data_IF_650750810004
#
_entry.id   IF_650750810004
#
_cell.length_a   1.000
_cell.length_b   1.000
_cell.length_c   1.000
_cell.angle_alpha   90.00
_cell.angle_beta   90.00
_cell.angle_gamma   90.00
#
_symmetry.space_group_name_H-M   'P 1'
#
loop_
_entity.id
_entity.type
_entity.pdbx_description
1 polymer ?
#
# COMPACT_ATOMS: atom_id res chain seq x y z
N UNK A 1 -3.57 -38.18 8.70
CA UNK A 1 -2.76 -37.43 9.34
C UNK A 1 -2.82 -36.40 7.99
N UNK A 2 -3.17 -35.27 7.82
CA UNK A 2 -3.22 -34.37 6.69
C UNK A 2 -1.93 -33.77 6.49
N UNK A 3 -1.26 -33.99 5.98
CA UNK A 3 0.14 -33.32 5.75
C UNK A 3 -0.33 -31.87 5.15
N UNK A 4 -0.27 -31.07 6.06
CA UNK A 4 -0.64 -29.48 5.77
C UNK A 4 0.71 -29.48 4.82
N UNK A 5 0.47 -29.10 3.67
CA UNK A 5 1.46 -28.30 2.67
C UNK A 5 1.22 -26.75 3.12
N UNK A 6 2.57 -26.45 4.04
CA UNK A 6 2.69 -25.00 4.15
C UNK A 6 2.99 -24.38 2.84
N UNK A 7 2.10 -23.93 2.20
CA UNK A 7 2.66 -23.00 0.90
C UNK A 7 3.73 -22.09 1.62
N UNK A 8 4.74 -22.68 0.94
CA UNK A 8 5.98 -21.38 1.26
C UNK A 8 5.32 -20.17 0.56
N UNK A 9 4.67 -19.39 2.03
CA UNK A 9 4.89 -17.89 1.62
C UNK A 9 6.45 -16.73 1.21
N UNK A 10 6.87 -16.95 0.11
CA UNK A 10 7.86 -16.41 0.24
C UNK A 10 7.92 -14.88 0.27
N UNK A 11 8.73 -14.45 0.85
CA UNK A 11 9.01 -12.55 0.94
C UNK A 11 9.88 -12.15 -0.44
N UNK A 12 9.27 -10.60 -0.87
CA UNK A 12 9.95 -10.49 -2.06
C UNK A 12 10.98 -9.51 -1.81
N UNK A 13 12.05 -9.37 -1.90
CA UNK A 13 12.97 -8.09 -2.32
C UNK A 13 12.77 -6.96 -3.15
N UNK A 14 12.48 -6.18 -2.73
CA UNK A 14 12.12 -4.79 -3.68
C UNK A 14 13.19 -3.94 -3.88
N UNK A 15 14.30 -4.05 -2.41
CA UNK A 15 15.29 -2.89 -2.55
C UNK A 15 16.50 -3.54 -1.68
N UNK A 16 17.23 -2.90 -0.96
CA UNK A 16 18.42 -3.28 -0.29
C UNK A 16 17.73 -3.32 0.92
N UNK A 17 17.96 -4.65 1.51
CA UNK A 17 16.53 -4.43 3.27
C UNK A 17 15.34 -4.31 3.11
N UNK A 18 14.65 -4.47 1.59
CA UNK A 18 13.54 -4.26 1.74
C UNK A 18 12.67 -5.03 0.97
N UNK A 19 11.57 -5.90 1.71
CA UNK A 19 10.70 -6.47 0.98
C UNK A 19 9.41 -6.43 1.08
N UNK A 20 8.43 -6.86 0.45
CA UNK A 20 7.25 -7.34 0.22
C UNK A 20 6.95 -8.52 0.98
N UNK A 21 6.06 -8.07 1.62
CA UNK A 21 5.45 -9.11 2.57
C UNK A 21 4.10 -8.99 2.74
N UNK A 22 2.80 -8.66 1.95
CA UNK A 22 1.77 -9.16 1.28
C UNK A 22 1.57 -10.10 1.07
N UNK A 23 0.22 -9.82 0.55
CA UNK A 23 -0.77 -11.19 0.58
C UNK A 23 -1.82 -11.07 -0.37
N UNK A 24 -1.47 -12.35 -1.57
CA UNK A 24 -1.97 -12.36 -2.83
C UNK A 24 -4.12 -12.68 -3.15
N UNK A 25 -4.68 -12.23 -3.12
CA UNK A 25 -5.93 -12.76 -2.97
C UNK A 25 -6.54 -13.14 -4.47
N UNK A 26 -6.58 -14.47 -5.04
CA UNK A 26 -6.90 -14.76 -6.41
C UNK A 26 -8.61 -14.53 -6.73
N UNK A 27 -8.93 -14.79 -5.10
CA UNK A 27 -10.41 -14.91 -5.45
C UNK A 27 -11.47 -14.03 -5.21
N UNK A 28 -11.20 -12.88 -4.76
CA UNK A 28 -11.65 -11.82 -4.40
C UNK A 28 -12.18 -11.32 -6.28
N UNK A 29 -13.30 -10.70 -5.96
CA UNK A 29 -14.29 -10.34 -7.53
C UNK A 29 -15.04 -9.05 -7.29
N UNK A 30 -15.13 -8.96 -6.11
CA UNK A 30 -15.90 -7.59 -5.94
C UNK A 30 -15.45 -6.38 -4.87
N UNK A 31 -14.52 -5.79 -4.84
CA UNK A 31 -14.44 -4.42 -3.87
C UNK A 31 -14.49 -3.17 -4.66
N UNK A 32 -14.41 -2.41 -3.34
CA UNK A 32 -14.93 -0.34 -3.58
C UNK A 32 -16.26 -0.42 -4.65
N UNK A 33 -17.22 -1.17 -5.13
CA UNK A 33 -18.36 -0.95 -5.65
C UNK A 33 -18.43 -1.49 -7.15
N UNK A 34 -17.17 -2.52 -7.71
CA UNK A 34 -16.75 -2.65 -8.78
C UNK A 34 -15.98 -3.95 -8.94
N UNK A 35 -16.48 -4.76 -9.89
CA UNK A 35 -15.94 -6.28 -10.39
C UNK A 35 -14.41 -6.08 -11.03
N UNK A 36 -13.81 -6.93 -9.95
CA UNK A 36 -12.56 -7.50 -10.19
C UNK A 36 -11.88 -9.05 -10.36
N UNK A 37 -10.89 -9.56 -10.84
CA UNK A 37 -9.93 -10.37 -11.12
C UNK A 37 -8.64 -10.73 -10.08
N UNK A 38 -9.33 -10.65 -8.91
CA UNK A 38 -8.30 -11.06 -7.59
C UNK A 38 -7.70 -9.36 -7.29
N UNK A 39 -6.86 -9.27 -6.28
CA UNK A 39 -6.42 -8.50 -5.66
C UNK A 39 -4.85 -8.72 -4.64
N UNK A 40 -4.35 -8.15 -4.66
CA UNK A 40 -2.99 -7.88 -3.18
C UNK A 40 -3.36 -7.18 -2.57
N UNK A 41 -3.14 -7.79 -1.32
CA UNK A 41 -2.78 -6.70 -0.28
C UNK A 41 -1.55 -6.32 -0.19
N UNK A 42 -0.67 -5.25 0.26
CA UNK A 42 1.24 -4.78 -0.39
C UNK A 42 1.18 -4.47 1.49
N UNK A 43 1.86 -4.88 1.56
CA UNK A 43 2.86 -4.31 3.11
C UNK A 43 4.32 -5.25 2.51
N UNK A 44 4.94 -4.13 3.39
CA UNK A 44 6.30 -4.18 3.18
C UNK A 44 7.11 -3.84 4.62
N UNK A 45 8.10 -4.76 4.64
CA UNK A 45 9.28 -4.77 5.53
C UNK A 45 10.74 -3.50 5.29
N UNK A 46 11.24 -2.71 6.14
CA UNK A 46 12.45 -1.89 6.08
C UNK A 46 13.64 -2.30 7.62
N UNK A 47 14.45 -3.45 6.84
CA UNK A 47 15.31 -3.76 7.86
C UNK A 47 16.54 -2.37 7.52
N UNK A 48 17.32 -2.42 9.02
CA UNK A 48 18.06 -1.09 9.18
C UNK A 48 19.27 -2.24 9.74
N UNK A 49 19.71 -2.19 10.39
CA UNK A 49 21.13 -2.90 11.63
C UNK A 49 20.95 -3.29 12.20
N UNK A 50 20.21 -2.90 13.27
CA UNK A 50 19.74 -3.58 14.40
C UNK A 50 18.09 -3.65 14.36
N UNK A 51 17.47 -2.52 13.74
CA UNK A 51 15.99 -2.59 13.95
C UNK A 51 15.04 -2.28 12.78
N UNK A 52 13.77 -2.92 12.42
CA UNK A 52 12.73 -3.16 11.51
C UNK A 52 11.85 -2.47 11.71
N UNK A 53 11.23 -2.10 10.87
CA UNK A 53 10.15 -1.41 10.26
C UNK A 53 9.36 -2.34 9.51
N UNK A 54 7.66 -2.01 9.41
CA UNK A 54 6.90 -2.84 8.80
C UNK A 54 5.57 -2.00 8.65
N UNK A 55 5.71 -1.99 7.72
CA UNK A 55 4.79 -0.56 6.71
C UNK A 55 3.58 -1.54 5.92
N UNK A 56 2.35 -1.39 6.90
CA UNK A 56 0.80 -1.16 6.26
C UNK A 56 0.70 -3.09 6.40
N UNK A 57 -0.31 -3.52 6.42
CA UNK A 57 -0.67 -5.45 6.50
C UNK A 57 -2.05 -5.38 5.53
N UNK A 58 -2.13 -6.22 5.68
CA UNK A 58 -3.46 -6.95 5.22
C UNK A 58 -5.24 -7.19 5.54
N UNK A 59 -6.06 -7.78 5.23
CA UNK A 59 -7.34 -8.07 5.03
C UNK A 59 -7.41 -9.07 6.19
N UNK A 60 -8.42 -9.22 7.34
CA UNK A 60 -8.46 -9.93 8.29
C UNK A 60 -8.56 -11.25 7.37
N UNK A 61 -7.68 -11.98 8.50
CA UNK A 61 -7.78 -13.52 8.05
C UNK A 61 -6.30 -13.73 7.05
N UNK A 62 -5.94 -13.35 6.75
CA UNK A 62 -4.75 -13.26 6.23
C UNK A 62 -3.26 -13.40 6.90
N UNK A 63 -3.36 -13.08 8.10
CA UNK A 63 -2.51 -13.26 9.63
C UNK A 63 -1.26 -14.13 9.18
N UNK A 64 -1.87 -15.71 8.91
CA UNK A 64 -0.89 -16.30 9.22
C UNK A 64 0.27 -16.37 7.60
N UNK A 65 -0.59 -16.14 6.36
CA UNK A 65 0.26 -15.67 5.30
C UNK A 65 1.21 -14.92 5.40
N UNK A 66 0.39 -13.74 6.17
CA UNK A 66 1.28 -12.78 6.20
C UNK A 66 2.86 -13.11 7.23
N UNK A 67 2.22 -13.60 8.10
CA UNK A 67 3.28 -13.79 9.19
C UNK A 67 4.49 -14.74 8.31
N UNK A 68 4.19 -15.92 7.42
CA UNK A 68 5.03 -16.68 7.00
C UNK A 68 6.03 -15.86 6.29
N UNK A 69 5.71 -14.87 5.79
CA UNK A 69 6.63 -13.84 4.66
C UNK A 69 7.59 -13.16 5.32
N UNK A 70 6.74 -12.46 6.83
CA UNK A 70 7.83 -11.74 7.41
C UNK A 70 8.47 -12.75 7.88
N UNK A 71 8.52 -14.08 8.50
CA UNK A 71 9.95 -14.85 8.84
C UNK A 71 10.63 -15.31 7.67
N UNK A 72 10.09 -15.29 6.59
CA UNK A 72 10.85 -15.76 5.70
C UNK A 72 11.91 -14.49 4.86
N UNK A 73 11.44 -13.37 5.16
CA UNK A 73 12.22 -11.94 4.98
C UNK A 73 12.79 -11.93 5.74
N UNK A 74 13.39 -12.31 7.38
CA UNK A 74 14.54 -12.22 8.15
C UNK A 74 15.17 -13.46 8.08
N UNK A 75 14.58 -14.49 7.65
CA UNK A 75 15.44 -16.22 7.16
C UNK A 75 16.26 -14.71 5.84
N UNK A 76 15.55 -15.03 4.62
CA UNK A 76 16.56 -14.17 3.64
C UNK A 76 17.01 -13.07 4.30
N UNK A 77 17.60 -11.81 5.68
CA UNK A 77 18.37 -10.96 5.83
C UNK A 77 19.93 -11.86 6.95
N UNK A 78 19.48 -13.41 6.61
CA UNK A 78 19.86 -13.84 8.20
C UNK A 78 19.92 -13.46 9.14
N UNK A 79 19.05 -13.16 9.63
CA UNK A 79 18.38 -12.91 11.16
C UNK A 79 17.62 -14.26 11.55
N UNK A 80 18.21 -14.60 12.92
CA UNK A 80 17.39 -16.22 13.55
C UNK A 80 16.36 -15.74 14.46
N UNK A 81 16.09 -13.87 14.84
CA UNK A 81 15.25 -13.31 15.31
C UNK A 81 13.77 -12.82 14.84
N UNK A 82 13.05 -13.07 15.07
CA UNK A 82 11.93 -12.26 14.33
C UNK A 82 11.51 -11.19 15.23
N UNK A 83 12.01 -9.82 15.05
CA UNK A 83 11.81 -8.88 15.92
C UNK A 83 11.22 -7.35 15.09
N UNK A 84 10.59 -6.99 15.44
CA UNK A 84 9.65 -5.90 14.43
C UNK A 84 9.72 -4.73 15.52
N UNK A 85 10.42 -3.56 15.54
CA UNK A 85 10.65 -2.51 16.16
C UNK A 85 9.63 -1.20 16.09
N UNK A 86 9.17 -1.12 15.04
CA UNK A 86 8.50 -0.33 14.42
C UNK A 86 7.02 -0.90 13.37
N UNK A 87 5.64 -0.13 13.77
CA UNK A 87 5.15 -0.50 12.74
C UNK A 87 4.59 0.68 12.29
N UNK A 88 4.06 1.00 10.82
CA UNK A 88 3.73 2.28 10.17
C UNK A 88 2.36 1.86 9.83
N UNK A 89 1.63 2.71 9.93
CA UNK A 89 0.07 2.02 9.87
C UNK A 89 -0.66 3.50 9.17
N UNK A 90 -0.42 3.84 7.51
CA UNK A 90 -0.79 4.27 6.69
C UNK A 90 -2.23 4.82 6.16
N UNK A 91 -2.95 3.78 6.92
CA UNK A 91 -4.32 3.67 6.41
C UNK A 91 -5.25 2.74 7.26
N UNK A 92 -6.65 3.24 7.47
CA UNK A 92 -7.20 2.69 8.87
C UNK A 92 -8.10 1.36 7.88
N UNK A 93 -8.40 1.89 6.64
CA UNK A 93 -9.38 0.61 6.09
C UNK A 93 -8.84 -0.72 6.36
N UNK A 94 -9.95 -2.14 6.57
CA UNK A 94 -9.81 -3.11 7.25
C UNK A 94 -8.64 -4.09 5.79
N UNK A 95 -8.64 -3.55 4.90
CA UNK A 95 -7.56 -4.85 4.07
C UNK A 95 -6.14 -3.96 4.20
N UNK A 96 -5.87 -2.77 5.00
CA UNK A 96 -4.28 -2.54 5.13
C UNK A 96 -4.15 -2.56 7.05
N UNK A 97 -5.10 -2.58 7.76
CA UNK A 97 -5.31 -2.36 9.28
C UNK A 97 -5.90 -4.27 9.42
N UNK A 98 -6.87 -4.52 9.05
CA UNK A 98 -6.63 -5.90 9.55
C UNK A 98 -5.90 -7.35 10.04
N UNK A 99 -4.93 -7.09 9.88
CA UNK A 99 -3.88 -8.04 10.36
C UNK A 99 -3.18 -7.25 11.57
N UNK A 100 -3.62 -5.66 12.11
CA UNK A 100 -3.04 -4.95 13.00
C UNK A 100 -2.80 -5.03 14.47
N UNK A 101 -4.25 -6.23 14.87
CA UNK A 101 -4.28 -6.77 16.50
C UNK A 101 -3.46 -7.96 16.26
N UNK A 102 -3.13 -8.92 15.09
CA UNK A 102 -2.28 -9.86 15.43
C UNK A 102 -0.72 -9.66 15.68
N UNK A 103 -0.21 -8.36 14.82
CA UNK A 103 0.86 -7.64 14.70
C UNK A 103 1.41 -7.34 15.94
N UNK A 104 0.66 -6.58 16.58
CA UNK A 104 0.88 -5.98 18.16
C UNK A 104 0.82 -7.08 19.09
N UNK A 105 0.02 -8.20 19.39
CA UNK A 105 0.43 -9.12 19.73
C UNK A 105 1.33 -9.91 19.50
N UNK A 106 1.71 -10.29 18.88
CA UNK A 106 3.14 -11.03 18.22
C UNK A 106 4.69 -9.67 18.35
N UNK A 107 4.05 -8.28 18.45
CA UNK A 107 5.41 -7.42 18.05
C UNK A 107 4.75 -5.90 19.30
N UNK A 108 4.50 -6.32 21.39
CA UNK A 108 3.86 -6.10 21.75
C UNK A 108 4.79 -4.69 22.32
N UNK A 109 6.10 -4.75 22.21
CA UNK A 109 7.28 -3.45 22.08
C UNK A 109 7.35 -2.10 20.80
N UNK A 110 7.07 -2.51 19.75
CA UNK A 110 6.72 -1.76 19.00
C UNK A 110 5.81 -1.06 18.72
N UNK A 111 5.78 0.37 18.61
CA UNK A 111 4.82 1.27 18.36
C UNK A 111 4.05 1.44 16.92
N UNK A 112 2.93 2.54 17.27
CA UNK A 112 2.47 1.96 16.28
C UNK A 112 2.26 3.86 15.40
N UNK A 113 3.21 3.66 14.53
CA UNK A 113 2.79 5.34 13.97
C UNK A 113 2.06 5.31 12.37
N UNK A 114 1.57 6.43 13.19
CA UNK A 114 0.03 6.67 11.88
C UNK A 114 -0.10 8.03 12.50
N UNK A 115 -1.36 8.21 11.05
CA UNK A 115 -1.87 10.40 11.59
C UNK A 115 -2.64 10.35 12.71
N UNK A 116 -2.91 11.58 12.87
CA UNK A 116 -3.33 11.61 14.24
C UNK A 116 -4.83 11.37 13.86
N UNK A 117 -5.68 11.54 13.11
CA UNK A 117 -6.72 10.68 12.46
C UNK A 117 -6.82 9.50 12.32
N UNK A 118 -5.65 8.57 12.39
CA UNK A 118 -6.27 7.32 12.24
C UNK A 118 -6.01 6.82 13.52
N UNK A 119 -5.58 7.30 14.89
CA UNK A 119 -5.58 7.11 16.13
C UNK A 119 -7.17 6.34 16.48
N UNK A 120 -8.27 7.18 16.32
CA UNK A 120 -9.76 7.01 16.60
C UNK A 120 -9.99 5.71 15.47
N UNK A 121 -9.48 5.78 14.53
CA UNK A 121 -10.43 5.01 13.61
C UNK A 121 -9.87 3.37 14.12
N UNK A 122 -8.81 3.61 14.02
CA UNK A 122 -8.26 2.18 14.50
C UNK A 122 -8.68 1.53 16.00
N UNK A 123 -8.50 2.51 17.01
CA UNK A 123 -9.23 2.28 18.38
C UNK A 123 -10.58 1.83 18.22
N UNK A 124 -11.63 2.46 17.19
CA UNK A 124 -13.11 2.22 16.77
C UNK A 124 -13.00 1.23 15.83
N UNK A 125 -12.35 0.72 14.98
CA UNK A 125 -11.97 -1.33 14.26
C UNK A 125 -11.80 -1.85 14.92
N UNK A 126 -10.45 -1.50 15.68
CA UNK A 126 -10.00 -2.68 16.70
C UNK A 126 -10.20 -2.38 18.82
N UNK A 127 -11.06 -2.47 18.94
CA UNK A 127 -10.83 -1.98 20.37
C UNK A 127 -9.91 -2.56 21.75
N UNK A 128 -9.24 -3.59 20.94
CA UNK A 128 -8.09 -3.94 21.79
C UNK A 128 -6.95 -3.63 21.05
N UNK A 129 -6.70 -3.04 20.80
CA UNK A 129 -5.19 -1.04 20.69
C UNK A 129 -5.70 -0.19 21.42
N UNK A 130 -6.48 -0.16 22.27
CA UNK A 130 -6.67 0.54 22.85
C UNK A 130 -6.02 1.29 23.58
N UNK A 131 -4.91 0.63 24.55
CA UNK A 131 -3.32 0.65 25.03
C UNK A 131 -2.79 0.61 24.18
N UNK A 132 -2.31 0.00 22.62
CA UNK A 132 -1.31 0.09 22.21
C UNK A 132 -0.60 1.61 22.38
N UNK A 133 0.44 1.53 22.09
CA UNK A 133 2.04 2.97 21.95
C UNK A 133 1.40 3.08 20.24
N UNK A 134 0.56 4.45 20.46
CA UNK A 134 0.43 5.16 19.11
C UNK A 134 1.30 6.31 19.06
N UNK A 135 2.07 6.66 18.25
CA UNK A 135 2.58 7.50 17.74
C UNK A 135 2.53 8.92 16.89
N UNK A 136 1.37 9.73 16.75
CA UNK A 136 1.29 10.64 15.82
C UNK A 136 2.28 11.52 14.67
N UNK A 137 1.97 11.24 13.61
CA UNK A 137 3.07 11.90 12.45
C UNK A 137 2.41 12.36 11.67
N UNK A 138 2.90 13.45 10.64
CA UNK A 138 2.51 14.04 9.41
C UNK A 138 3.52 14.78 9.00
N UNK A 139 2.86 15.11 7.94
CA UNK A 139 3.83 15.80 6.77
C UNK A 139 5.14 16.36 7.87
N UNK A 140 6.14 16.12 7.05
CA UNK A 140 7.53 16.75 7.99
C UNK A 140 8.29 16.46 9.13
N UNK A 141 7.37 15.28 9.39
CA UNK A 141 7.92 14.28 10.67
C UNK A 141 8.69 13.20 10.03
N UNK A 142 9.48 12.84 10.86
CA UNK A 142 10.85 11.27 10.60
C UNK A 142 10.65 10.37 11.30
N UNK A 143 11.15 8.96 11.27
CA UNK A 143 11.72 8.20 11.82
C UNK A 143 12.81 8.02 11.39
N UNK A 144 14.31 7.65 11.87
CA UNK A 144 15.46 7.37 12.24
C UNK A 144 15.69 6.34 12.62
N UNK A 145 16.56 5.22 11.77
CA UNK A 145 16.85 4.11 12.72
C UNK A 145 18.44 3.46 11.39
N UNK A 146 19.07 3.36 12.14
CA UNK A 146 20.19 2.32 11.46
C UNK A 146 20.62 2.86 10.28
N UNK A 147 20.73 4.63 9.98
CA UNK A 147 20.74 5.44 8.53
C UNK A 147 19.89 4.90 7.67
N UNK A 148 18.52 4.54 8.23
CA UNK A 148 17.44 4.75 7.35
C UNK A 148 16.52 5.69 7.84
N UNK A 149 16.08 6.16 6.92
CA UNK A 149 14.73 7.37 7.00
C UNK A 149 13.57 7.07 6.82
N UNK A 150 12.48 7.04 7.22
CA UNK A 150 11.13 7.07 6.95
C UNK A 150 10.53 8.34 7.16
N UNK A 151 10.28 9.31 6.09
CA UNK A 151 9.32 10.87 6.08
C UNK A 151 8.08 10.42 5.88
N UNK A 152 7.39 11.17 6.59
CA UNK A 152 5.84 10.87 6.55
C UNK A 152 5.03 12.21 5.98
N UNK A 153 4.01 11.95 5.07
CA UNK A 153 3.46 13.24 3.98
C UNK A 153 1.95 12.40 4.47
N UNK A 154 1.27 13.88 5.54
CA UNK A 154 -0.29 13.56 4.92
C UNK A 154 -0.78 13.48 3.77
N UNK A 155 -1.66 12.42 3.44
CA UNK A 155 -2.37 12.48 2.15
C UNK A 155 -4.19 12.31 2.86
N UNK A 156 -4.17 13.57 3.17
CA UNK A 156 -5.57 13.25 3.41
C UNK A 156 -6.96 13.59 2.44
N UNK A 157 -7.71 12.73 2.52
CA UNK A 157 -9.01 12.53 1.74
C UNK A 157 -8.11 11.64 0.33
N UNK A 158 -7.05 11.16 0.35
CA UNK A 158 -6.74 10.48 -0.99
C UNK A 158 -6.35 8.75 -0.03
N UNK A 159 -7.54 7.88 -0.16
CA UNK A 159 -9.03 8.53 -0.10
C UNK A 159 -9.65 8.61 1.16
N UNK A 160 -9.07 8.42 1.87
CA UNK A 160 -9.38 8.51 3.37
C UNK A 160 -8.96 9.91 3.99
N UNK A 161 -9.80 10.02 5.73
CA UNK A 161 -8.96 11.71 6.05
C UNK A 161 -8.12 11.05 6.44
N UNK A 162 -7.92 10.28 6.94
CA UNK A 162 -6.25 9.48 7.68
C UNK A 162 -5.70 9.24 6.99
N UNK A 163 -5.39 8.96 6.04
CA UNK A 163 -4.24 8.66 4.47
C UNK A 163 -3.24 9.46 4.77
N UNK A 164 -2.42 8.69 5.00
CA UNK A 164 -0.73 9.12 5.14
C UNK A 164 0.37 8.32 4.15
N UNK A 165 1.15 9.08 3.20
CA UNK A 165 2.09 8.10 2.91
C UNK A 165 3.60 8.59 3.45
N UNK A 166 4.35 7.11 3.16
CA UNK A 166 5.67 7.14 4.15
C UNK A 166 7.04 6.59 2.88
N UNK A 167 7.90 7.79 2.65
CA UNK A 167 9.05 7.32 2.19
C UNK A 167 10.22 7.23 2.93
N UNK A 168 10.60 6.10 2.35
CA UNK A 168 12.15 5.71 2.59
C UNK A 168 12.82 6.47 1.74
N UNK A 169 13.79 7.51 2.33
CA UNK A 169 14.67 8.18 1.28
C UNK A 169 15.81 8.33 0.61
N UNK A 170 16.38 7.43 1.52
CA UNK A 170 17.92 6.85 0.60
C UNK A 170 17.68 6.27 -0.36
N UNK A 171 16.05 5.48 -0.40
CA UNK A 171 16.10 4.51 -1.67
C UNK A 171 15.29 4.98 -2.47
N UNK A 172 14.53 5.57 -2.12
CA UNK A 172 13.51 6.78 -2.95
C UNK A 172 12.22 6.06 -2.77
N UNK A 173 11.93 5.23 -2.16
CA UNK A 173 10.49 4.24 -2.28
C UNK A 173 9.28 5.26 -1.18
N UNK A 174 8.60 5.14 -1.95
CA UNK A 174 7.05 5.78 -1.99
C UNK A 174 6.66 4.44 -1.43
N UNK A 175 5.95 4.67 -0.29
CA UNK A 175 4.76 3.74 -0.21
C UNK A 175 3.51 4.48 0.27
N UNK A 176 2.89 4.92 -0.74
CA UNK A 176 1.53 5.52 -0.70
C UNK A 176 0.20 5.11 -0.21
N UNK A 177 0.20 3.90 0.21
CA UNK A 177 -0.92 3.12 0.70
C UNK A 177 -1.85 2.95 -0.78
N UNK A 178 -3.00 2.93 -1.06
CA UNK A 178 -3.96 3.28 -2.19
C UNK A 178 -3.49 3.89 -2.98
N UNK A 179 -3.08 5.07 -2.85
CA UNK A 179 -2.58 6.49 -4.84
C UNK A 179 -1.81 5.31 -5.34
N UNK A 180 -2.54 5.04 -6.63
CA UNK A 180 -1.25 4.36 -7.78
C UNK A 180 -1.65 2.49 -7.58
N UNK A 181 -2.13 2.44 -6.56
CA UNK A 181 -2.29 1.32 -6.89
C UNK A 181 -3.75 0.56 -7.93
N UNK A 182 -3.77 -0.64 -7.96
CA UNK A 182 -4.33 -1.58 -8.81
C UNK A 182 -5.11 -2.86 -8.50
N UNK A 183 -6.46 -2.98 -8.47
CA UNK A 183 -6.84 -4.56 -8.01
C UNK A 183 -6.16 -5.11 -9.49
N UNK A 184 -5.19 -5.81 -8.69
CA UNK A 184 -4.72 -6.86 -10.00
C UNK A 184 -4.36 -7.77 -9.24
N UNK A 185 -4.30 -9.46 -9.07
CA UNK A 185 -3.38 -10.43 -8.70
C UNK A 185 -2.69 -11.00 -9.55
N UNK A 186 -1.06 -10.74 -9.27
CA UNK A 186 -0.29 -11.54 -10.18
C UNK A 186 0.76 -12.29 -9.26
N UNK A 187 1.30 -13.18 -9.53
CA UNK A 187 2.56 -14.13 -8.76
C UNK A 187 3.76 -13.03 -8.71
N UNK A 188 3.87 -12.21 -10.01
CA UNK A 188 5.00 -11.27 -9.53
C UNK A 188 4.83 -9.60 -9.10
N UNK A 189 5.81 -8.94 -9.03
CA UNK A 189 5.59 -7.59 -8.08
C UNK A 189 5.76 -6.11 -8.88
N UNK A 190 6.82 -6.47 -9.52
CA UNK A 190 7.09 -5.23 -10.37
C UNK A 190 5.99 -4.98 -12.19
N UNK A 191 5.83 -3.62 -12.59
CA UNK A 191 5.18 -3.08 -13.40
C UNK A 191 6.03 -3.88 -14.88
N UNK A 192 7.07 -3.97 -14.48
CA UNK A 192 7.60 -4.54 -15.51
C UNK A 192 7.75 -6.09 -15.88
N UNK A 193 7.25 -6.72 -14.54
CA UNK A 193 6.63 -8.44 -15.07
C UNK A 193 5.24 -8.63 -15.85
N UNK A 194 4.08 -7.69 -16.20
CA UNK A 194 2.92 -7.65 -16.55
C UNK A 194 3.01 -7.37 -17.86
N UNK A 195 2.01 -7.52 -19.02
CA UNK A 195 1.73 -6.45 -20.19
C UNK A 195 1.51 -5.23 -19.33
N UNK A 196 2.08 -4.00 -20.12
CA UNK A 196 1.38 -2.84 -19.86
C UNK A 196 -0.07 -2.42 -20.19
N UNK A 197 -0.60 -2.99 -20.78
CA UNK A 197 -2.08 -2.56 -21.06
C UNK A 197 -2.78 -3.23 -20.05
N UNK A 198 -2.51 -4.24 -19.69
CA UNK A 198 -3.48 -5.38 -18.21
C UNK A 198 -2.86 -4.49 -17.36
N UNK A 199 -1.44 -3.86 -16.17
CA UNK A 199 -1.69 -2.84 -15.75
C UNK A 199 -2.30 -1.61 -16.09
N UNK A 200 -2.02 -0.65 -16.67
CA UNK A 200 -2.77 0.22 -16.97
C UNK A 200 -4.51 0.04 -17.08
N UNK A 201 -4.94 -0.81 -17.98
CA UNK A 201 -6.25 -1.13 -17.46
C UNK A 201 -6.87 -0.96 -16.21
N UNK A 202 -6.08 -1.96 -15.15
CA UNK A 202 -6.58 -2.01 -13.93
C UNK A 202 -6.15 -0.58 -12.96
N UNK A 203 -5.17 0.21 -13.26
CA UNK A 203 -4.93 1.95 -12.84
C UNK A 203 -6.02 2.70 -13.07
N UNK A 204 -6.47 2.31 -14.53
CA UNK A 204 -7.16 3.41 -15.24
C UNK A 204 -8.39 3.05 -14.21
N UNK A 205 -8.88 1.92 -13.79
CA UNK A 205 -10.30 1.57 -14.01
C UNK A 205 -10.21 1.71 -12.08
N UNK A 206 -9.28 1.51 -11.13
CA UNK A 206 -9.14 1.72 -9.94
C UNK A 206 -9.12 3.54 -9.81
N UNK A 207 -8.85 4.05 -10.48
CA UNK A 207 -8.58 5.75 -10.33
C UNK A 207 -10.25 5.84 -10.85
N UNK A 208 -10.62 5.63 -11.80
CA UNK A 208 -11.77 5.82 -12.27
C UNK A 208 -12.65 5.80 -11.12
N UNK A 209 -12.98 4.48 -10.08
CA UNK A 209 -13.91 4.21 -8.98
C UNK A 209 -13.63 4.95 -7.90
N UNK A 210 -12.34 5.26 -7.38
CA UNK A 210 -12.08 6.16 -6.00
C UNK A 210 -11.45 7.14 -6.26
N UNK A 211 -10.76 7.45 -6.97
CA UNK A 211 -9.87 8.82 -6.79
C UNK A 211 -10.50 9.90 -8.12
N UNK A 212 -11.20 9.53 -8.72
CA UNK A 212 -11.47 10.46 -9.93
C UNK A 212 -12.41 11.75 -8.91
N UNK A 213 -13.46 11.55 -7.87
CA UNK A 213 -13.50 12.70 -6.91
C UNK A 213 -12.97 13.26 -6.53
N UNK A 214 -11.89 12.72 -6.23
CA UNK A 214 -10.82 13.54 -5.26
C UNK A 214 -9.73 14.38 -6.07
N UNK A 215 -9.85 14.05 -7.50
CA UNK A 215 -8.70 14.78 -8.62
C UNK A 215 -8.09 16.11 -8.41
N UNK A 216 -9.03 16.86 -7.84
CA UNK A 216 -8.34 18.23 -7.13
C UNK A 216 -7.22 18.30 -5.79
N UNK A 217 -7.19 17.07 -5.47
CA UNK A 217 -7.14 16.99 -3.96
C UNK A 217 -5.67 16.06 -5.10
N UNK A 218 -5.42 15.20 -5.63
CA UNK A 218 -4.30 14.90 -6.14
C UNK A 218 -3.99 15.83 -7.03
N UNK A 219 -3.89 16.65 -7.77
CA UNK A 219 -3.19 17.65 -8.48
C UNK A 219 -2.23 18.69 -7.18
N UNK A 220 -3.34 18.95 -6.45
CA UNK A 220 -2.83 19.32 -4.48
C UNK A 220 -1.73 18.96 -4.13
N UNK A 221 -2.19 17.15 -3.75
CA UNK A 221 -0.69 16.82 -3.52
C UNK A 221 0.59 16.46 -4.41
N UNK A 222 0.43 16.32 -5.38
CA UNK A 222 1.34 16.50 -6.54
C UNK A 222 1.93 18.05 -6.37
N UNK A 223 1.35 19.28 -6.47
CA UNK A 223 1.70 20.29 -5.90
C UNK A 223 3.10 20.52 -4.81
N UNK A 224 2.23 20.06 -3.47
CA UNK A 224 2.85 19.85 -2.54
C UNK A 224 4.51 19.19 -2.50
N UNK A 225 4.43 17.78 -2.97
CA UNK A 225 5.22 16.90 -3.15
C UNK A 225 6.83 17.53 -4.02
N UNK A 226 6.27 18.04 -5.67
CA UNK A 226 6.73 19.41 -6.04
C UNK A 226 7.74 20.51 -4.85
N UNK A 227 6.41 21.26 -4.36
CA UNK A 227 7.14 22.50 -3.90
C UNK A 227 8.15 21.94 -2.47
N UNK A 228 8.19 20.33 -1.69
CA UNK A 228 8.95 19.71 -1.10
C UNK A 228 10.26 19.25 -1.80
N UNK A 229 10.39 19.37 -2.90
CA UNK A 229 11.60 18.98 -3.41
C UNK A 229 11.87 17.10 -3.79
N UNK A 230 10.98 16.37 -3.16
CA UNK A 230 10.75 14.89 -3.15
C UNK A 230 11.03 14.69 -4.55
N UNK A 231 9.96 14.80 -5.27
CA UNK A 231 9.45 14.07 -6.52
C UNK A 231 10.63 13.58 -6.98
N UNK A 232 12.06 14.41 -6.87
CA UNK A 232 13.31 14.24 -8.17
C UNK A 232 13.93 12.74 -7.41
N UNK A 233 13.41 12.87 -6.04
CA UNK A 233 13.62 11.64 -5.12
C UNK A 233 13.25 10.15 -5.18
N UNK A 234 11.91 9.92 -5.50
CA UNK A 234 11.01 9.13 -5.72
C UNK A 234 11.56 8.30 -6.65
N UNK A 235 12.03 6.94 -6.83
CA UNK A 235 12.74 6.27 -7.72
C UNK A 235 11.60 4.51 -7.76
N UNK A 236 11.09 4.64 -6.85
CA UNK A 236 9.99 3.39 -6.54
C UNK A 236 9.25 4.00 -6.04
N UNK A 237 7.81 3.36 -6.58
CA UNK A 237 6.05 3.75 -6.16
C UNK A 237 6.08 1.95 -5.73
N UNK A 238 5.46 1.88 -4.34
CA UNK A 238 5.06 0.86 -3.79
C UNK A 238 4.03 0.22 -3.01
N UNK A 239 2.94 0.80 -3.75
CA UNK A 239 1.35 1.02 -3.27
C UNK A 239 0.68 -0.08 -2.40
N UNK A 240 -0.58 -0.13 -1.84
CA UNK A 240 -0.68 -1.23 -1.18
C UNK A 240 -1.66 -2.31 -1.98
N UNK A 241 -1.78 -1.92 -3.66
CA UNK A 241 -2.23 -2.75 -4.11
C UNK A 241 -2.13 -3.28 -5.77
N UNK A 242 -1.88 -4.44 -6.06
CA UNK A 242 -1.36 -4.75 -7.10
C UNK A 242 -0.03 -4.45 -7.17
N UNK A 243 0.51 -3.88 -8.41
CA UNK A 243 2.25 -4.32 -8.74
C UNK A 243 2.96 -2.44 -8.84
N UNK A 244 4.26 -3.03 -8.38
CA UNK A 244 5.34 -1.55 -7.86
C UNK A 244 5.23 -1.17 -9.05
N UNK A 245 5.37 0.17 -8.86
CA UNK A 245 6.16 1.06 -10.11
C UNK A 245 7.11 1.35 -10.17
N UNK A 246 8.41 0.90 -11.00
CA UNK A 246 9.66 1.20 -10.88
C UNK A 246 9.88 2.05 -12.11
N UNK A 247 9.36 2.74 -12.66
CA UNK A 247 9.51 4.13 -12.99
C UNK A 247 7.81 4.95 -12.59
N UNK A 248 7.99 5.82 -11.51
CA UNK A 248 6.96 6.81 -10.83
C UNK A 248 5.96 7.44 -11.78
N UNK A 249 7.45 7.49 -12.78
CA UNK A 249 6.59 9.05 -13.61
C UNK A 249 5.79 8.45 -14.45
N UNK A 250 5.71 7.21 -14.73
CA UNK A 250 4.66 6.48 -16.12
C UNK A 250 3.21 6.36 -15.06
N UNK A 251 3.01 6.52 -13.91
CA UNK A 251 1.56 6.64 -13.47
C UNK A 251 1.38 7.86 -12.72
N UNK A 252 2.47 8.79 -12.35
CA UNK A 252 2.57 10.05 -11.98
C UNK A 252 2.06 10.49 -13.06
N UNK A 253 2.25 10.46 -14.40
CA UNK A 253 1.69 11.43 -15.54
C UNK A 253 0.25 10.87 -15.80
N UNK A 254 -0.37 9.33 -15.76
CA UNK A 254 -0.82 8.91 -16.02
C UNK A 254 -2.31 9.74 -14.52
N UNK A 255 -2.21 9.48 -13.84
CA UNK A 255 -2.82 10.69 -12.50
C UNK A 255 -3.08 11.75 -12.94
N UNK A 256 -1.50 12.76 -13.41
CA UNK A 256 -2.36 13.77 -13.84
C UNK A 256 -3.39 14.26 -15.42
N UNK A 257 -2.33 13.49 -16.69
CA UNK A 257 -3.32 13.52 -17.12
C UNK A 257 -5.31 13.28 -16.90
N UNK A 258 -5.29 11.86 -15.95
CA UNK A 258 -6.69 11.89 -15.77
C UNK A 258 -7.45 13.16 -14.73
N UNK A 259 -6.59 13.91 -13.81
CA UNK A 259 -7.30 14.78 -13.06
C UNK A 259 -7.18 15.76 -13.34
N UNK A 260 -6.21 16.23 -14.51
CA UNK A 260 -6.60 17.65 -15.55
C UNK A 260 -7.86 17.27 -15.58
N UNK A 261 -8.36 16.12 -16.32
CA UNK A 261 -9.77 16.30 -17.01
C UNK A 261 -9.32 15.66 -18.67
N UNK A 262 -8.26 15.33 -18.82
CA UNK A 262 -7.37 15.72 -20.46
C UNK A 262 -8.67 13.82 -20.85
N UNK A 263 -9.01 14.33 -22.01
CA UNK A 263 -10.25 13.60 -22.62
C UNK A 263 -9.55 13.06 -24.02
N UNK A 264 -9.99 11.67 -24.28
CA UNK A 264 -9.97 11.00 -26.06
C UNK A 264 -10.84 12.17 -26.69
N UNK A 265 -10.57 11.95 -28.06
CA UNK A 265 -11.57 12.24 -29.33
C UNK A 265 -12.66 11.38 -29.14
N UNK A 266 -13.27 10.75 -28.45
CA UNK A 266 -14.26 9.64 -27.82
C UNK A 266 -15.57 9.82 -27.55
N UNK A 267 -16.24 9.21 -27.95
CA UNK A 267 -17.82 9.15 -27.37
C UNK A 267 -18.72 7.85 -27.27
N UNK A 268 -18.53 7.76 -26.06
CA UNK A 268 -19.22 6.74 -25.16
C UNK A 268 -21.11 7.22 -25.63
N UNK A 269 -21.05 5.70 -25.75
CA UNK A 269 -22.96 5.52 -26.25
C UNK A 269 -23.06 4.53 -24.63
N UNK A 270 -24.11 4.45 -24.07
CA UNK A 270 -24.23 3.57 -22.73
C UNK A 270 -26.16 4.06 -23.36
N UNK A 271 -25.98 2.25 -23.11
CA UNK A 271 -27.97 1.95 -23.36
C UNK A 271 -27.98 0.71 -23.09
N UNK A 272 -29.35 0.54 -22.77
CA UNK A 272 -30.20 -0.22 -22.16
C UNK A 272 -30.92 -0.88 -23.10
N UNK A 273 -31.71 -2.03 -23.23
CA UNK A 273 -32.35 -2.52 -24.20
C UNK A 273 -33.67 -3.75 -24.10
N UNK A 274 -34.87 -3.75 -23.35
CA UNK A 274 -35.28 -4.60 -23.37
C UNK A 274 -35.98 -5.85 -24.43
N UNK A 275 -35.65 -5.55 -25.35
CA UNK A 275 -36.24 -6.20 -26.80
C UNK A 275 -35.09 -6.24 -27.66
N UNK A 276 -33.89 -6.05 -27.51
CA UNK A 276 -32.87 -5.46 -28.66
C UNK A 276 -33.32 -4.70 -29.61
N UNK A 277 -34.47 -3.50 -29.26
CA UNK A 277 -34.81 -2.43 -30.38
C UNK A 277 -34.22 -1.47 -30.26
N UNK A 278 -32.95 -0.92 -29.50
CA UNK A 278 -32.05 0.20 -29.06
C UNK A 278 -31.12 0.26 -30.18
#
# INVERSE_FOLDING_TARGET
KIIGYMMKANAQKIGEGVYWIGVLDWDLRSYHGYTLDGTTYNAYIVFGENHVALIDNAYPGKTAEMMARIEDAFAQEGRDEVKVDYIIQNHVELDHSGVLVDLHKRFPEAPIYCSEIAVDGLINHFPALKNADFITVGTGDTLEFDGRTLAFLDAFLLHWPDSMFTLLVEDGILFPNDAFGQHLCFNKRFDTDIPEYVLMDATKKFYANLITPLSKLVLKKFQEVIDLGLLEGIKMIAPSHGQIWTDPMKVIDAYTKWATGECEDKITIIYDTMHYST
#
